data_IF_481710403991
#
_entry.id   IF_481710403991
#
_cell.length_a   1.000
_cell.length_b   1.000
_cell.length_c   1.000
_cell.angle_alpha   90.00
_cell.angle_beta   90.00
_cell.angle_gamma   90.00
#
_symmetry.space_group_name_H-M   'P 1'
#
loop_
_entity.id
_entity.type
_entity.pdbx_description
1 polymer ?
#
# COMPACT_ATOMS: atom_id res chain seq x y z
N UNK A 1 -37.45 -16.61 -23.29
CA UNK A 1 -35.72 -16.74 -23.18
C UNK A 1 -35.91 -15.56 -21.24
N UNK A 2 -35.58 -16.51 -20.53
CA UNK A 2 -36.12 -15.66 -19.16
C UNK A 2 -34.71 -14.74 -18.87
N UNK A 3 -34.50 -13.95 -18.72
CA UNK A 3 -33.41 -12.69 -18.26
C UNK A 3 -33.38 -12.96 -17.03
N UNK A 4 -32.56 -13.97 -16.83
CA UNK A 4 -31.80 -13.76 -15.40
C UNK A 4 -31.53 -12.59 -14.85
N UNK A 5 -31.98 -11.79 -14.03
CA UNK A 5 -32.09 -10.34 -13.65
C UNK A 5 -30.90 -10.61 -12.36
N UNK A 6 -29.79 -10.96 -12.58
CA UNK A 6 -28.62 -10.98 -11.08
C UNK A 6 -28.34 -9.82 -10.49
N UNK A 7 -28.63 -9.54 -9.20
CA UNK A 7 -28.77 -8.70 -8.59
C UNK A 7 -27.45 -8.57 -8.52
N UNK A 8 -26.43 -6.90 -8.88
CA UNK A 8 -24.88 -6.96 -8.76
C UNK A 8 -24.77 -5.44 -7.98
N UNK A 9 -23.98 -5.92 -6.75
CA UNK A 9 -23.63 -4.76 -5.93
C UNK A 9 -22.15 -4.52 -5.82
N UNK A 10 -22.20 -3.32 -5.74
CA UNK A 10 -21.03 -2.49 -5.67
C UNK A 10 -20.51 -2.50 -4.12
N UNK A 11 -19.84 -2.68 -3.73
CA UNK A 11 -19.80 -2.77 -1.92
C UNK A 11 -17.78 -2.43 -1.40
N UNK A 12 -17.77 -1.11 -0.85
CA UNK A 12 -16.57 -0.76 -0.41
C UNK A 12 -16.25 -1.86 0.88
N UNK A 13 -15.09 -2.89 0.68
CA UNK A 13 -14.74 -3.53 1.64
C UNK A 13 -15.10 -3.29 3.50
N UNK A 14 -14.88 -1.88 3.56
CA UNK A 14 -15.04 -1.34 4.32
C UNK A 14 -16.69 -1.37 5.18
N UNK A 15 -17.54 -1.42 4.18
CA UNK A 15 -18.97 -1.68 4.32
C UNK A 15 -19.80 -2.80 4.18
N UNK A 16 -18.84 -3.90 4.06
CA UNK A 16 -19.23 -5.49 4.28
C UNK A 16 -19.63 -5.59 5.52
N UNK A 17 -20.73 -5.84 6.22
CA UNK A 17 -21.55 -6.34 7.12
C UNK A 17 -20.81 -7.46 7.90
N UNK A 18 -19.67 -7.71 8.13
CA UNK A 18 -18.31 -8.80 8.58
C UNK A 18 -19.07 -9.92 9.61
N UNK A 19 -19.87 -9.18 10.84
CA UNK A 19 -20.57 -9.97 11.52
C UNK A 19 -21.34 -10.99 11.03
N UNK A 20 -22.12 -10.33 9.66
CA UNK A 20 -23.24 -11.23 9.55
C UNK A 20 -22.71 -12.12 8.65
N UNK A 21 -21.15 -12.48 7.63
CA UNK A 21 -20.60 -12.98 6.75
C UNK A 21 -20.34 -13.83 7.89
N UNK A 22 -19.80 -13.98 9.16
CA UNK A 22 -19.16 -14.47 10.21
C UNK A 22 -20.12 -15.77 10.30
N UNK A 23 -21.57 -15.30 10.68
CA UNK A 23 -22.17 -15.63 11.10
C UNK A 23 -22.87 -16.63 9.84
N UNK A 24 -23.10 -16.15 8.69
CA UNK A 24 -23.44 -17.55 7.70
C UNK A 24 -22.36 -18.57 7.12
N UNK A 25 -20.71 -17.77 7.50
CA UNK A 25 -19.82 -18.87 7.47
C UNK A 25 -20.03 -20.00 8.40
N UNK A 26 -20.34 -19.71 9.61
CA UNK A 26 -20.65 -20.57 10.72
C UNK A 26 -21.79 -22.27 10.42
N UNK A 27 -22.73 -21.15 10.01
CA UNK A 27 -24.21 -21.78 9.88
C UNK A 27 -24.25 -22.33 8.50
N UNK A 28 -23.93 -21.82 7.84
CA UNK A 28 -24.22 -22.64 6.31
C UNK A 28 -22.57 -23.30 5.79
N UNK A 29 -21.80 -22.98 6.13
CA UNK A 29 -20.51 -23.90 5.48
C UNK A 29 -19.81 -24.58 6.73
N UNK A 30 -20.66 -24.52 8.27
CA UNK A 30 -20.22 -25.32 9.15
C UNK A 30 -19.25 -25.37 9.81
N UNK A 31 -18.26 -24.04 9.90
CA UNK A 31 -16.81 -23.64 9.96
C UNK A 31 -17.32 -23.23 11.82
N UNK A 32 -15.74 -23.91 12.70
CA UNK A 32 -16.14 -22.85 13.56
C UNK A 32 -15.42 -21.54 13.31
N UNK A 33 -15.80 -20.37 14.76
CA UNK A 33 -15.73 -19.40 14.81
C UNK A 33 -14.14 -18.77 14.34
N UNK A 34 -13.40 -19.34 14.67
CA UNK A 34 -11.59 -19.50 14.42
C UNK A 34 -11.52 -19.57 13.19
N UNK A 35 -12.07 -20.21 12.12
CA UNK A 35 -11.81 -20.61 10.90
C UNK A 35 -12.66 -19.50 9.75
N UNK A 36 -13.87 -19.47 10.39
CA UNK A 36 -14.30 -18.20 9.78
C UNK A 36 -13.77 -16.87 9.56
N UNK A 37 -12.96 -16.42 10.72
CA UNK A 37 -12.33 -15.54 11.18
C UNK A 37 -10.92 -15.10 10.21
N UNK A 38 -9.88 -16.33 10.62
CA UNK A 38 -8.54 -16.67 9.98
C UNK A 38 -9.11 -16.65 8.26
N UNK A 39 -10.03 -17.05 8.20
CA UNK A 39 -11.06 -17.19 6.59
C UNK A 39 -10.59 -15.91 5.77
N UNK A 40 -11.78 -15.14 6.34
CA UNK A 40 -12.35 -13.61 6.20
C UNK A 40 -10.98 -12.67 6.56
N UNK A 41 -9.92 -12.95 7.01
CA UNK A 41 -8.83 -11.88 7.31
C UNK A 41 -7.61 -12.45 6.08
N UNK A 42 -7.90 -13.99 5.95
CA UNK A 42 -7.02 -14.36 4.46
C UNK A 42 -7.07 -13.75 3.41
N UNK A 43 -9.04 -13.87 3.08
CA UNK A 43 -9.34 -13.26 1.60
C UNK A 43 -9.49 -11.57 2.22
N UNK A 44 -9.38 -10.78 3.13
CA UNK A 44 -9.23 -9.39 2.71
C UNK A 44 -7.65 -9.23 2.90
N UNK A 45 -6.97 -9.55 3.33
CA UNK A 45 -5.11 -9.32 3.24
C UNK A 45 -5.12 -9.95 1.69
N UNK A 46 -5.66 -10.60 1.40
CA UNK A 46 -5.45 -10.81 0.00
C UNK A 46 -6.06 -9.91 -0.88
N UNK A 47 -7.31 -9.11 -0.97
CA UNK A 47 -7.96 -8.11 -1.76
C UNK A 47 -7.09 -6.60 -1.37
N UNK A 48 -6.78 -6.44 -0.56
CA UNK A 48 -5.94 -5.41 0.25
C UNK A 48 -4.30 -5.29 -0.38
N UNK A 49 -3.99 -6.29 -0.76
CA UNK A 49 -2.64 -6.00 -1.15
C UNK A 49 -2.60 -5.74 -2.84
N UNK A 50 -2.30 -4.54 -2.58
CA UNK A 50 -1.90 -3.15 -3.79
C UNK A 50 -1.16 -4.24 -4.80
N UNK A 51 -1.97 -4.05 -6.04
CA UNK A 51 -1.43 -4.90 -7.48
C UNK A 51 -0.82 -6.23 -7.51
N UNK A 52 -2.29 -6.86 -6.27
CA UNK A 52 -2.12 -8.39 -6.47
C UNK A 52 -2.52 -8.96 -7.86
N UNK A 53 -1.46 -9.61 -8.14
CA UNK A 53 -1.43 -10.14 -9.44
C UNK A 53 -2.00 -11.81 -9.44
N UNK A 54 -2.39 -12.40 -8.21
CA UNK A 54 -3.43 -13.20 -7.86
C UNK A 54 -4.63 -13.02 -8.64
N UNK A 55 -5.36 -11.50 -8.85
CA UNK A 55 -6.45 -11.38 -8.73
C UNK A 55 -7.04 -11.83 -10.83
N UNK A 56 -5.51 -11.28 -11.58
CA UNK A 56 -5.21 -11.58 -12.98
C UNK A 56 -4.99 -12.44 -13.00
N UNK A 57 -4.20 -13.75 -12.32
CA UNK A 57 -3.96 -15.01 -12.81
C UNK A 57 -5.29 -16.28 -12.63
N UNK A 58 -5.73 -15.55 -11.98
CA UNK A 58 -7.09 -16.37 -11.85
C UNK A 58 -8.24 -16.74 -12.54
N UNK A 59 -8.48 -17.89 -13.32
CA UNK A 59 -9.60 -18.16 -13.95
C UNK A 59 -10.36 -19.15 -12.92
N UNK A 60 -9.92 -19.06 -11.60
CA UNK A 60 -10.38 -20.16 -10.90
C UNK A 60 -10.46 -19.34 -9.18
N UNK A 61 -11.65 -18.25 -8.71
CA UNK A 61 -11.75 -18.06 -7.37
C UNK A 61 -10.86 -19.87 -6.13
N UNK A 62 -10.57 -19.74 -4.94
CA UNK A 62 -10.72 -20.92 -4.69
C UNK A 62 -10.82 -20.87 -3.43
N UNK A 63 -11.86 -22.21 -3.65
CA UNK A 63 -12.82 -23.14 -2.87
C UNK A 63 -13.41 -22.40 -1.40
N UNK A 64 -12.05 -22.34 -0.95
CA UNK A 64 -12.32 -21.31 0.40
C UNK A 64 -12.36 -19.91 0.05
N UNK A 65 -12.11 -18.97 -0.87
CA UNK A 65 -12.32 -17.50 -1.11
C UNK A 65 -14.24 -16.98 -1.73
N UNK A 66 -14.44 -18.22 -2.30
CA UNK A 66 -15.73 -18.70 -2.51
C UNK A 66 -16.94 -19.26 -1.54
N UNK A 67 -16.39 -19.11 -0.54
CA UNK A 67 -17.22 -19.77 0.37
C UNK A 67 -17.46 -18.12 1.14
N UNK A 68 -16.11 -16.99 1.23
CA UNK A 68 -16.49 -16.65 1.59
C UNK A 68 -17.10 -15.15 1.01
N UNK A 69 -17.09 -14.94 -0.49
CA UNK A 69 -17.63 -14.27 -1.68
C UNK A 69 -18.58 -15.10 -1.63
N UNK A 70 -19.74 -15.75 -1.16
CA UNK A 70 -21.25 -16.52 -1.58
C UNK A 70 -21.57 -15.86 0.05
N UNK A 71 -21.12 -16.10 1.27
CA UNK A 71 -21.42 -15.53 2.57
C UNK A 71 -21.63 -13.97 2.61
N UNK A 72 -20.41 -13.14 1.79
CA UNK A 72 -20.79 -11.88 1.57
C UNK A 72 -22.27 -11.29 0.74
N UNK A 73 -22.52 -12.00 -0.57
CA UNK A 73 -23.39 -11.87 -1.67
C UNK A 73 -24.96 -12.27 -0.78
N UNK A 74 -24.82 -13.27 0.27
CA UNK A 74 -26.16 -14.09 1.49
C UNK A 74 -26.10 -12.54 2.35
N UNK A 75 -24.99 -11.97 2.72
CA UNK A 75 -25.76 -11.26 4.09
C UNK A 75 -25.83 -9.65 3.35
N UNK A 76 -25.69 -9.90 2.26
CA UNK A 76 -26.10 -8.32 1.08
C UNK A 76 -27.67 -8.61 -0.01
N UNK A 77 -27.71 -9.88 0.07
CA UNK A 77 -28.70 -10.01 -0.96
C UNK A 77 -28.14 -9.67 -2.13
N UNK A 78 -27.08 -9.83 -3.01
CA UNK A 78 -26.24 -10.17 -4.51
C UNK A 78 -26.14 -11.17 -4.77
N UNK A 79 -26.03 -11.23 -6.11
CA UNK A 79 -25.74 -12.63 -7.05
C UNK A 79 -24.56 -12.06 -8.00
N UNK A 80 -23.86 -10.84 -7.68
CA UNK A 80 -22.97 -10.44 -7.97
C UNK A 80 -22.11 -10.04 -7.63
N UNK A 81 -20.92 -10.03 -6.89
CA UNK A 81 -20.37 -9.32 -6.08
C UNK A 81 -19.30 -8.09 -6.61
N UNK A 82 -19.20 -7.07 -6.47
CA UNK A 82 -18.36 -6.04 -6.58
C UNK A 82 -17.35 -5.64 -5.29
N UNK A 83 -16.35 -5.72 -5.31
CA UNK A 83 -15.75 -5.20 -4.09
C UNK A 83 -14.73 -4.63 -4.49
N UNK A 84 -14.69 -3.05 -3.48
CA UNK A 84 -13.92 -1.66 -3.95
C UNK A 84 -13.10 -1.31 -2.73
N UNK A 85 -11.88 -1.56 -3.34
CA UNK A 85 -10.83 -0.85 -2.52
C UNK A 85 -10.29 0.67 -2.68
N UNK A 86 -9.96 1.74 -2.02
CA UNK A 86 -9.65 3.13 -2.23
C UNK A 86 -8.75 3.33 -1.69
N UNK A 87 -7.52 3.84 -1.95
CA UNK A 87 -6.36 3.97 -1.11
C UNK A 87 -5.75 5.54 -1.95
N UNK A 88 -5.50 6.22 -1.05
CA UNK A 88 -5.25 7.64 -1.16
C UNK A 88 -3.18 7.25 -0.28
N UNK A 89 -2.57 7.67 -0.94
CA UNK A 89 -1.12 7.43 -0.48
C UNK A 89 -0.60 8.72 -1.00
N UNK A 90 0.13 9.82 -0.04
CA UNK A 90 0.69 10.79 -0.20
C UNK A 90 2.53 11.05 0.19
N UNK A 91 3.57 10.54 -0.28
CA UNK A 91 4.68 10.80 -0.53
C UNK A 91 5.22 12.50 -0.87
N UNK A 92 5.65 12.70 0.29
CA UNK A 92 5.82 14.56 -0.28
C UNK A 92 4.78 15.38 -0.69
N UNK A 93 5.20 16.13 -1.78
CA UNK A 93 3.76 16.80 -2.63
C UNK A 93 3.59 15.81 -3.56
N UNK A 94 3.81 14.38 -3.09
CA UNK A 94 2.91 13.80 -4.64
C UNK A 94 1.79 12.66 -3.74
N UNK A 95 0.83 12.99 -4.50
CA UNK A 95 -0.62 12.40 -4.43
C UNK A 95 -0.49 11.00 -5.30
N UNK A 96 -1.00 9.84 -4.57
CA UNK A 96 -0.88 8.62 -5.41
C UNK A 96 -2.48 8.26 -5.35
N UNK A 97 -3.19 8.28 -5.86
CA UNK A 97 -4.67 7.35 -6.10
C UNK A 97 -4.82 5.79 -6.41
N UNK A 98 -5.18 4.98 -6.08
CA UNK A 98 -5.05 3.55 -5.97
C UNK A 98 -6.40 3.17 -5.83
N UNK A 99 -7.01 2.44 -6.94
CA UNK A 99 -8.27 2.13 -6.82
C UNK A 99 -8.60 0.88 -7.55
N UNK A 100 -9.01 -0.23 -6.42
CA UNK A 100 -8.99 -1.69 -6.98
C UNK A 100 -10.23 -2.15 -6.77
N UNK A 101 -11.11 -2.48 -8.07
CA UNK A 101 -12.17 -3.41 -8.15
C UNK A 101 -12.35 -4.65 -8.60
N UNK A 102 -12.44 -5.90 -7.82
CA UNK A 102 -13.03 -6.87 -8.15
C UNK A 102 -14.23 -7.19 -8.52
N UNK A 103 -14.62 -8.33 -9.28
CA UNK A 103 -15.85 -8.48 -9.99
C UNK A 103 -15.60 -9.64 -9.57
N UNK A 104 -16.56 -10.61 -8.57
CA UNK A 104 -16.94 -11.84 -8.93
C UNK A 104 -18.45 -12.47 -8.90
N UNK A 105 -18.15 -13.22 -9.49
CA UNK A 105 -19.86 -14.19 -9.78
C UNK A 105 -19.59 -14.65 -8.70
N UNK A 106 -20.00 -15.39 -7.74
CA UNK A 106 -20.06 -16.72 -6.78
C UNK A 106 -20.73 -17.79 -6.57
N UNK A 107 -20.30 -19.17 -6.70
CA UNK A 107 -20.91 -20.37 -7.15
C UNK A 107 -21.29 -20.63 -5.92
N UNK A 108 -23.05 -20.91 -6.17
CA UNK A 108 -24.00 -21.45 -4.67
C UNK A 108 -24.20 -22.89 -4.76
N UNK A 109 -23.59 -23.70 -5.85
CA UNK A 109 -23.49 -24.49 -6.20
C UNK A 109 -22.17 -25.46 -6.29
N UNK A 110 -21.68 -26.50 -5.89
CA UNK A 110 -20.45 -27.67 -6.91
C UNK A 110 -20.53 -27.17 -8.31
N UNK A 111 -19.54 -27.53 -8.78
CA UNK A 111 -19.16 -27.08 -10.43
C UNK A 111 -19.32 -28.12 -11.28
N UNK A 112 -20.26 -28.69 -11.73
CA UNK A 112 -20.03 -29.49 -12.19
C UNK A 112 -18.87 -30.28 -13.89
N UNK A 113 -18.32 -29.20 -13.94
CA UNK A 113 -17.38 -28.85 -15.28
C UNK A 113 -16.41 -27.70 -14.52
N UNK A 114 -15.03 -28.30 -15.13
CA UNK A 114 -14.02 -26.99 -14.96
C UNK A 114 -13.49 -26.17 -15.67
N UNK A 115 -15.29 -26.01 -16.32
CA UNK A 115 -15.03 -24.50 -17.33
C UNK A 115 -16.05 -23.73 -16.30
N UNK A 116 -16.77 -24.18 -15.31
CA UNK A 116 -17.99 -23.24 -14.77
C UNK A 116 -17.26 -22.32 -13.88
N UNK A 117 -15.83 -22.50 -13.97
CA UNK A 117 -15.29 -21.66 -12.82
C UNK A 117 -15.26 -20.23 -13.23
N UNK A 118 -15.41 -19.37 -12.07
CA UNK A 118 -15.97 -17.63 -12.15
C UNK A 118 -14.85 -16.63 -12.27
N UNK A 119 -14.90 -16.14 -13.23
CA UNK A 119 -14.03 -14.97 -13.13
C UNK A 119 -14.31 -13.79 -12.19
N UNK A 120 -12.70 -13.86 -11.44
CA UNK A 120 -12.65 -12.06 -11.09
C UNK A 120 -11.85 -11.29 -12.22
N UNK A 121 -12.91 -10.84 -12.19
CA UNK A 121 -12.13 -9.33 -13.44
C UNK A 121 -11.83 -8.29 -12.52
N UNK A 122 -10.18 -8.10 -11.90
CA UNK A 122 -10.20 -7.08 -11.25
C UNK A 122 -9.89 -5.61 -12.52
N UNK A 123 -10.24 -4.49 -11.90
CA UNK A 123 -9.65 -3.26 -12.39
C UNK A 123 -9.68 -2.82 -11.46
N UNK A 124 -7.91 -1.98 -12.07
CA UNK A 124 -7.05 -0.93 -11.36
C UNK A 124 -7.02 0.18 -11.76
N UNK A 125 -7.21 1.24 -11.09
CA UNK A 125 -6.71 2.46 -11.42
C UNK A 125 -5.48 3.16 -10.22
N UNK A 126 -4.65 3.96 -11.03
CA UNK A 126 -3.98 4.41 -10.36
C UNK A 126 -3.67 5.74 -11.34
N UNK A 127 -3.68 6.64 -10.04
CA UNK A 127 -3.48 8.29 -9.99
C UNK A 127 -2.37 8.59 -10.10
N UNK A 128 -1.76 8.69 -10.97
CA UNK A 128 -0.11 9.28 -10.50
C UNK A 128 0.15 11.10 -10.76
N UNK A 129 0.10 11.66 -9.82
CA UNK A 129 0.65 13.25 -10.39
C UNK A 129 -0.64 13.71 -11.50
N UNK A 130 -1.55 12.96 -11.66
CA UNK A 130 -2.72 13.52 -12.61
C UNK A 130 -2.84 13.00 -13.74
N UNK A 131 -1.91 11.96 -13.77
CA UNK A 131 -2.24 10.90 -14.81
C UNK A 131 -3.19 9.56 -14.02
N UNK A 132 -4.29 9.39 -14.67
CA UNK A 132 -5.11 8.05 -14.72
C UNK A 132 -4.77 7.35 -15.36
N UNK A 133 -3.51 5.69 -15.10
CA UNK A 133 -3.72 4.55 -15.51
C UNK A 133 -4.68 3.57 -15.41
N UNK A 134 -5.11 3.26 -16.24
CA UNK A 134 -6.18 2.11 -16.27
C UNK A 134 -5.13 1.02 -16.37
N UNK A 135 -5.56 -0.51 -15.15
CA UNK A 135 -4.38 -1.57 -15.52
C UNK A 135 -5.80 -2.54 -15.75
N UNK A 136 -6.07 -2.93 -17.17
CA UNK A 136 -6.76 -4.52 -17.08
C UNK A 136 -6.16 -5.22 -17.66
N UNK A 137 -5.29 -5.61 -17.94
CA UNK A 137 -4.26 -6.57 -17.92
C UNK A 137 -2.98 -6.90 -16.84
N UNK A 138 -2.98 -8.17 -17.09
CA UNK A 138 -1.75 -8.91 -16.18
C UNK A 138 -0.36 -8.14 -16.51
N UNK A 139 0.01 -8.01 -17.97
CA UNK A 139 1.08 -7.23 -18.47
C UNK A 139 1.18 -6.12 -17.87
N UNK A 140 0.01 -5.20 -17.68
CA UNK A 140 0.26 -3.89 -17.84
C UNK A 140 0.80 -3.70 -16.01
N UNK A 141 -0.08 -4.87 -15.33
CA UNK A 141 0.10 -4.41 -13.93
C UNK A 141 1.81 -5.05 -13.42
N UNK A 142 2.28 -6.26 -14.10
CA UNK A 142 3.63 -6.44 -14.05
C UNK A 142 4.67 -5.26 -14.60
N UNK A 143 3.92 -4.75 -15.63
CA UNK A 143 5.16 -3.71 -16.23
C UNK A 143 5.13 -2.53 -15.25
N UNK A 144 3.75 -2.24 -14.80
CA UNK A 144 3.60 -1.02 -13.68
C UNK A 144 4.36 -1.16 -12.48
N UNK A 145 4.43 -2.80 -11.92
CA UNK A 145 5.53 -3.21 -10.94
C UNK A 145 6.54 -3.04 -11.10
N UNK A 146 7.14 -3.41 -12.44
CA UNK A 146 8.69 -3.23 -12.53
C UNK A 146 8.99 -1.80 -12.32
N UNK A 147 8.27 -0.93 -13.23
CA UNK A 147 8.72 0.32 -12.98
C UNK A 147 8.58 0.42 -11.92
N UNK A 148 7.68 0.53 -11.20
CA UNK A 148 7.60 1.15 -9.43
C UNK A 148 8.67 0.57 -9.14
N UNK A 149 9.43 -0.70 -9.10
CA UNK A 149 10.57 -1.11 -8.67
C UNK A 149 11.99 -1.17 -8.67
N UNK A 150 11.92 -0.42 -9.87
CA UNK A 150 13.24 0.35 -10.59
C UNK A 150 13.32 1.57 -10.00
N UNK A 151 12.35 2.23 -9.95
CA UNK A 151 12.19 4.10 -9.55
C UNK A 151 12.43 3.90 -7.52
N UNK A 152 12.26 2.82 -7.18
CA UNK A 152 12.50 2.75 -5.81
C UNK A 152 13.81 2.26 -5.51
N UNK A 153 14.15 1.24 -6.24
CA UNK A 153 15.66 1.16 -6.23
C UNK A 153 16.44 2.19 -6.83
N UNK A 154 16.20 2.83 -7.54
CA UNK A 154 17.11 4.57 -7.88
C UNK A 154 17.38 5.44 -7.24
N UNK A 155 15.73 5.54 -6.30
CA UNK A 155 15.73 6.32 -5.33
C UNK A 155 16.76 6.03 -4.31
N UNK A 156 16.41 4.62 -3.89
CA UNK A 156 17.16 4.35 -2.67
C UNK A 156 18.58 3.89 -2.64
N UNK A 157 19.39 3.78 -3.85
CA UNK A 157 20.89 3.95 -4.44
C UNK A 157 21.12 5.63 -4.27
N UNK A 158 19.81 6.16 -5.16
CA UNK A 158 20.42 7.76 -4.47
C UNK A 158 20.54 8.15 -2.93
N UNK A 159 19.60 7.85 -2.04
CA UNK A 159 19.26 8.19 -1.05
C UNK A 159 20.50 7.53 -0.22
N UNK A 160 21.11 6.10 -0.27
CA UNK A 160 22.01 5.45 0.50
C UNK A 160 23.42 6.18 -0.50
N UNK A 161 23.09 6.55 -1.08
CA UNK A 161 24.65 7.69 -1.66
C UNK A 161 25.05 9.03 -1.19
N UNK A 162 24.05 9.77 -1.20
CA UNK A 162 24.22 10.88 -0.71
C UNK A 162 24.48 10.85 0.72
N UNK A 163 23.48 9.23 1.55
CA UNK A 163 23.96 9.40 3.06
C UNK A 163 25.54 9.02 3.29
N UNK A 164 25.99 8.23 2.64
CA UNK A 164 27.19 7.72 2.43
C UNK A 164 27.95 8.93 2.26
N UNK A 165 27.99 9.81 1.05
CA UNK A 165 28.71 10.98 0.74
C UNK A 165 28.55 12.29 1.91
N UNK A 166 27.47 11.90 2.56
CA UNK A 166 27.32 12.75 3.78
C UNK A 166 28.48 12.76 4.74
N UNK A 167 27.97 11.17 5.07
CA UNK A 167 28.89 10.70 6.56
C UNK A 167 30.39 10.21 5.90
N UNK A 168 30.86 10.49 4.56
CA UNK A 168 32.24 10.89 4.15
C UNK A 168 32.66 12.08 4.37
N UNK A 169 31.59 13.09 4.13
CA UNK A 169 32.38 14.56 4.06
C UNK A 169 32.24 15.15 5.83
N UNK A 170 31.31 14.58 6.37
CA UNK A 170 31.31 14.60 7.61
C UNK A 170 32.46 14.27 8.31
N UNK A 171 33.20 12.87 8.11
CA UNK A 171 34.60 12.33 9.16
C UNK A 171 35.51 12.72 8.57
N UNK A 172 35.41 13.84 7.46
CA UNK A 172 36.67 14.49 6.92
C UNK A 172 36.77 15.74 7.16
N UNK A 173 35.67 16.48 8.13
CA UNK A 173 35.52 17.71 8.35
C UNK A 173 35.84 17.73 9.65
N UNK A 174 35.66 16.39 10.40
CA UNK A 174 35.87 16.01 12.10
C UNK A 174 37.96 16.00 11.97
N UNK A 175 38.44 15.37 10.63
CA UNK A 175 39.73 14.82 10.84
C UNK A 175 40.63 16.04 9.85
N UNK A 176 40.45 16.58 8.94
CA UNK A 176 40.92 17.67 8.28
C UNK A 176 40.40 18.96 7.70
N UNK A 177 39.58 19.83 8.65
CA UNK A 177 38.62 20.60 8.39
C UNK A 177 38.88 21.43 7.35
N UNK A 178 40.42 22.06 7.55
CA UNK A 178 41.15 23.11 6.73
C UNK A 178 40.63 22.44 5.09
N UNK A 179 41.71 21.23 4.92
CA UNK A 179 41.38 20.61 3.45
C UNK A 179 40.46 20.84 3.06
N UNK A 180 39.39 20.23 3.67
CA UNK A 180 38.01 19.60 3.33
C UNK A 180 37.25 21.39 2.92
N UNK A 181 37.50 22.20 3.19
CA UNK A 181 37.17 23.82 3.25
C UNK A 181 37.47 24.39 2.30
N UNK A 182 39.14 24.40 1.85
CA UNK A 182 39.51 24.62 0.63
C UNK A 182 39.01 23.55 -0.92
N UNK A 183 38.92 22.26 -0.65
CA UNK A 183 38.32 21.39 -1.40
C UNK A 183 37.14 21.86 -1.93
N UNK A 184 36.09 22.17 -1.19
CA UNK A 184 34.85 22.97 -1.21
C UNK A 184 34.69 23.93 -2.06
N UNK A 185 35.63 24.92 -1.47
CA UNK A 185 36.18 25.87 -3.00
C UNK A 185 35.90 25.42 -4.05
N UNK A 186 36.33 24.24 -4.45
CA UNK A 186 36.70 24.12 -6.12
C UNK A 186 35.77 23.32 -6.75
N UNK A 187 35.08 22.44 -5.52
CA UNK A 187 34.01 21.59 -6.11
C UNK A 187 32.34 21.80 -5.36
N UNK A 188 31.44 22.36 -6.39
CA UNK A 188 30.00 22.63 -6.42
C UNK A 188 29.72 21.42 -5.43
N UNK A 189 29.73 19.78 -6.04
CA UNK A 189 28.90 19.14 -5.15
C UNK A 189 29.57 18.98 -3.65
N UNK A 190 30.83 18.98 -3.26
CA UNK A 190 31.22 19.08 -2.39
C UNK A 190 31.19 21.08 -0.82
N UNK A 191 31.09 21.41 -1.62
CA UNK A 191 30.45 22.74 -1.43
C UNK A 191 28.86 22.24 -0.77
N UNK A 192 28.04 21.80 -1.64
CA UNK A 192 27.02 21.48 -1.02
C UNK A 192 26.00 20.66 0.04
N UNK A 193 27.05 19.63 -0.30
CA UNK A 193 26.87 18.87 1.21
C UNK A 193 27.54 19.11 2.04
N UNK A 194 28.31 20.17 2.54
CA UNK A 194 29.16 20.86 3.50
C UNK A 194 28.30 22.06 3.95
N UNK A 195 27.53 22.55 2.72
CA UNK A 195 26.51 23.50 3.56
C UNK A 195 25.29 22.61 4.46
N UNK A 196 24.53 21.44 3.24
CA UNK A 196 23.61 20.87 3.92
C UNK A 196 23.94 20.57 5.22
N UNK A 197 25.04 20.09 5.47
CA UNK A 197 25.92 19.32 6.85
C UNK A 197 25.44 20.60 7.86
N UNK A 198 26.62 21.32 7.54
CA UNK A 198 26.47 22.76 8.70
C UNK A 198 25.09 23.21 8.97
N UNK A 199 23.82 23.37 7.74
CA UNK A 199 22.79 23.89 8.36
C UNK A 199 22.17 22.92 9.25
N UNK A 200 22.53 21.01 8.93
CA UNK A 200 21.65 20.21 9.80
C UNK A 200 22.40 20.60 10.95
N UNK A 201 23.43 20.01 10.88
CA UNK A 201 24.27 20.63 12.40
C UNK A 201 23.61 21.87 13.48
N UNK A 202 23.21 23.06 12.45
CA UNK A 202 22.80 23.87 13.28
C UNK A 202 21.27 23.87 13.91
N UNK A 203 20.68 23.06 13.13
CA UNK A 203 19.53 22.76 13.09
C UNK A 203 19.03 22.23 14.38
N UNK A 204 20.15 20.91 14.56
CA UNK A 204 19.87 19.93 15.92
C UNK A 204 20.72 21.05 16.84
N UNK A 205 21.62 22.03 17.01
CA UNK A 205 22.06 22.66 18.05
C UNK A 205 21.32 23.52 18.12
N UNK A 206 20.47 24.34 17.50
CA UNK A 206 19.38 25.38 17.86
C UNK A 206 18.33 24.63 18.66
N UNK A 207 17.94 23.09 18.79
CA UNK A 207 17.11 22.56 19.12
C UNK A 207 17.56 22.23 20.46
N UNK A 208 18.78 21.37 20.64
CA UNK A 208 19.29 20.99 22.05
C UNK A 208 19.14 22.67 22.63
N UNK A 209 19.56 23.89 22.22
CA UNK A 209 19.88 24.76 23.37
C UNK A 209 18.69 25.39 23.50
N UNK A 210 17.53 24.90 22.55
CA UNK A 210 15.94 25.16 22.66
C UNK A 210 15.24 24.58 23.81
N UNK A 211 15.70 23.53 23.42
CA UNK A 211 15.76 22.27 25.09
C UNK A 211 15.92 22.35 26.64
N UNK A 212 17.40 22.49 26.26
CA UNK A 212 17.70 23.21 27.46
C UNK A 212 18.21 24.59 28.12
N UNK A 213 17.17 25.64 27.50
CA UNK A 213 16.89 26.82 27.93
C UNK A 213 15.39 26.98 28.59
N UNK A 214 14.45 25.78 27.90
CA UNK A 214 13.27 25.24 28.45
C UNK A 214 13.11 25.03 29.44
N UNK A 215 14.52 23.31 29.55
CA UNK A 215 14.22 23.15 30.76
C UNK A 215 15.10 23.92 31.75
N UNK A 216 15.89 24.62 31.93
CA UNK A 216 16.18 25.61 32.79
C UNK A 216 15.60 26.63 32.90
N UNK A 217 14.10 27.44 32.31
CA UNK A 217 13.39 28.00 32.18
C UNK A 217 12.52 27.69 33.37
N UNK A 218 11.56 25.98 32.93
CA UNK A 218 11.08 25.67 34.19
C UNK A 218 11.77 25.46 35.57
N UNK A 219 12.86 25.14 35.51
CA UNK A 219 13.72 25.02 36.80
C UNK A 219 13.57 26.84 37.69
N UNK A 220 13.83 27.38 36.98
CA UNK A 220 13.86 28.48 37.46
C UNK A 220 12.44 29.18 38.32
N UNK A 221 11.52 28.80 37.57
CA UNK A 221 9.76 29.13 37.76
C UNK A 221 9.37 28.19 38.98
N UNK A 222 10.15 26.90 39.39
CA UNK A 222 9.45 26.10 40.21
C UNK A 222 10.56 26.67 41.72
N UNK A 223 10.98 27.50 41.60
CA UNK A 223 11.65 28.08 42.83
C UNK A 223 10.82 29.42 42.90
#
# INVERSE_FOLDING_TARGET
MKTDYRIRVELPIDEVNWPVVLSILMSRFRMSFPQADRLSKSFCKSLLKPLSTKWFKARNVTADENKVVCAICEAHGADVLMLSEEREMRLASLAIGYRQRIIFTPQFRPPHSSSDFERAIPEIELNLLGAKLRLASLVEVLLTQTVLALISTIFFALIAGCLLYGAAVAILFVFHPAALTLAATRSAPLGLALICMLVGVAGIAGRAIHNLTGLAFKHWRAR
#
